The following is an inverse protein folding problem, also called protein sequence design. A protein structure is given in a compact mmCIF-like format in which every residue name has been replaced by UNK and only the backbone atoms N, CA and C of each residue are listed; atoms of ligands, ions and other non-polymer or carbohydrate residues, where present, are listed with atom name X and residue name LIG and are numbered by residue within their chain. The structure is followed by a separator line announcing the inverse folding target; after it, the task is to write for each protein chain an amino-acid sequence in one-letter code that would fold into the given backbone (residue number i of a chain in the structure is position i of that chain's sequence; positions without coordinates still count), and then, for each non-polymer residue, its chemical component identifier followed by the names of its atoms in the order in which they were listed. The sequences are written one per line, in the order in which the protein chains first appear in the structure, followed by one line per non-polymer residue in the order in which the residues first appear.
data_IF_543336994104
#
_entry.id   IF_543336994104
#
_cell.length_a   1.000
_cell.length_b   1.000
_cell.length_c   1.000
_cell.angle_alpha   90.00
_cell.angle_beta   90.00
_cell.angle_gamma   90.00
#
_symmetry.space_group_name_H-M   'P 1'
#
loop_
_entity.id
_entity.type
_entity.pdbx_description
1 polymer ?
#
# COMPACT_ATOMS: atom_id res chain seq x y z
N UNK A 1 -3.19 20.24 -83.72
CA UNK A 1 -1.76 20.16 -82.47
C UNK A 1 -2.66 20.92 -81.77
N UNK A 2 -3.43 19.77 -80.58
CA UNK A 2 -4.05 19.93 -79.31
C UNK A 2 -3.11 20.05 -78.23
N UNK A 3 -2.89 21.17 -77.79
CA UNK A 3 -2.25 20.85 -76.33
C UNK A 3 -3.05 20.63 -75.10
N UNK A 4 -2.87 19.77 -74.84
CA UNK A 4 -3.14 19.18 -73.70
C UNK A 4 -2.63 19.62 -72.28
N UNK A 5 -3.05 20.80 -71.23
CA UNK A 5 -2.65 21.31 -70.22
C UNK A 5 -2.89 20.14 -69.03
N UNK A 6 -1.90 19.79 -68.56
CA UNK A 6 -1.88 18.77 -67.28
C UNK A 6 -1.88 19.77 -66.04
N UNK A 7 -2.66 19.72 -65.09
CA UNK A 7 -3.28 20.32 -64.10
C UNK A 7 -3.03 19.30 -62.57
N UNK A 8 -1.74 19.84 -62.38
CA UNK A 8 -1.25 18.84 -61.08
C UNK A 8 -1.92 19.63 -60.01
N UNK A 9 -2.89 18.79 -59.05
CA UNK A 9 -3.04 18.96 -57.99
C UNK A 9 -1.93 19.18 -56.95
N UNK A 10 -1.48 19.58 -56.46
CA UNK A 10 -0.68 19.31 -55.18
C UNK A 10 -1.45 19.15 -53.99
N UNK A 11 -1.63 18.06 -53.36
CA UNK A 11 -2.67 18.18 -51.85
C UNK A 11 -1.49 18.63 -50.99
N UNK A 12 -1.88 19.58 -50.16
CA UNK A 12 -0.68 19.76 -48.56
C UNK A 12 -1.53 18.75 -47.82
N UNK A 13 -0.62 17.76 -47.44
CA UNK A 13 -1.01 17.49 -45.84
C UNK A 13 -0.86 18.26 -45.00
N UNK A 14 -1.70 18.90 -44.15
CA UNK A 14 -1.16 19.42 -42.79
C UNK A 14 -1.07 18.67 -42.34
N UNK A 15 0.29 18.37 -41.42
CA UNK A 15 0.48 17.50 -40.40
C UNK A 15 -0.13 18.25 -39.00
N UNK A 16 -0.91 17.52 -38.50
CA UNK A 16 -1.33 18.10 -37.39
C UNK A 16 -0.68 17.40 -36.22
N UNK A 17 0.42 18.72 -35.65
CA UNK A 17 1.20 18.02 -34.56
C UNK A 17 0.38 17.83 -33.01
N UNK A 18 -0.07 16.79 -32.78
CA UNK A 18 -0.98 16.87 -31.13
C UNK A 18 0.08 17.02 -30.47
N UNK A 19 -0.01 18.12 -29.48
CA UNK A 19 0.98 17.97 -28.37
C UNK A 19 0.24 17.42 -27.58
N UNK A 20 1.34 16.00 -27.00
CA UNK A 20 0.59 14.84 -26.28
C UNK A 20 1.32 15.72 -24.73
N UNK A 21 0.56 16.14 -24.34
CA UNK A 21 0.45 16.71 -22.97
C UNK A 21 0.44 15.13 -21.87
N UNK A 22 1.79 14.90 -21.47
CA UNK A 22 2.16 14.26 -20.39
C UNK A 22 1.45 14.54 -19.09
N UNK A 23 0.35 13.63 -19.18
CA UNK A 23 -0.48 13.77 -17.44
C UNK A 23 0.38 12.59 -16.72
N UNK A 24 0.44 14.17 -15.75
CA UNK A 24 0.89 13.32 -14.46
C UNK A 24 0.41 12.21 -13.67
N UNK A 25 0.61 11.12 -13.38
CA UNK A 25 -0.30 9.84 -12.86
C UNK A 25 -1.08 10.51 -11.52
N UNK A 26 -2.22 10.36 -11.90
CA UNK A 26 -3.22 11.00 -10.08
C UNK A 26 -2.72 9.56 -9.07
N UNK A 27 -1.90 10.57 -8.24
CA UNK A 27 -1.94 9.81 -6.85
C UNK A 27 -3.21 9.29 -5.97
N UNK A 28 -3.12 8.43 -6.17
CA UNK A 28 -4.53 7.82 -4.95
C UNK A 28 -3.44 8.42 -2.89
N UNK A 29 -4.85 8.51 -2.57
CA UNK A 29 -4.26 9.51 -1.11
C UNK A 29 -4.93 8.42 -0.34
N UNK A 30 -4.75 7.94 0.77
CA UNK A 30 -5.38 7.11 1.87
C UNK A 30 -5.90 8.08 2.85
N UNK A 31 -7.07 8.15 2.81
CA UNK A 31 -7.76 9.50 3.93
C UNK A 31 -7.94 9.07 5.19
N UNK A 32 -7.98 10.29 5.92
CA UNK A 32 -7.90 9.81 7.08
C UNK A 32 -9.30 8.54 7.80
N UNK A 33 -10.36 9.13 6.86
CA UNK A 33 -11.73 7.96 6.93
C UNK A 33 -11.21 6.72 7.21
N UNK A 34 -10.75 6.45 6.10
CA UNK A 34 -10.43 4.85 5.75
C UNK A 34 -9.49 4.54 6.64
N UNK A 35 -8.45 5.49 6.88
CA UNK A 35 -7.40 4.75 7.86
C UNK A 35 -7.97 4.17 9.34
N UNK A 36 -9.16 5.54 9.81
CA UNK A 36 -9.36 5.18 11.36
C UNK A 36 -10.73 3.77 11.29
N UNK A 37 -11.06 3.87 10.14
CA UNK A 37 -11.88 2.19 9.88
C UNK A 37 -11.36 0.83 9.80
N UNK A 38 -10.04 1.13 9.01
CA UNK A 38 -8.83 0.01 9.13
C UNK A 38 -8.20 -0.10 10.38
N UNK A 39 -8.08 0.94 11.00
CA UNK A 39 -7.75 0.22 12.37
C UNK A 39 -8.61 0.43 13.43
N UNK A 40 -10.25 0.81 13.50
CA UNK A 40 -11.01 0.10 14.49
C UNK A 40 -11.85 -1.12 13.55
N UNK A 41 -11.51 -1.68 12.74
CA UNK A 41 -12.03 -3.47 12.24
C UNK A 41 -10.90 -4.37 12.43
N UNK A 42 -9.74 -3.75 12.33
CA UNK A 42 -8.24 -4.53 12.95
C UNK A 42 -8.43 -4.93 14.15
N UNK A 43 -8.58 -3.56 14.96
CA UNK A 43 -9.07 -4.13 16.70
C UNK A 43 -9.56 -4.81 17.35
N UNK A 44 -11.10 -4.43 16.44
CA UNK A 44 -12.08 -5.17 16.62
C UNK A 44 -12.25 -6.94 16.07
N UNK A 45 -11.32 -6.89 15.22
CA UNK A 45 -11.04 -8.38 14.74
C UNK A 45 -10.07 -9.27 16.19
N UNK A 46 -9.14 -8.31 16.52
CA UNK A 46 -7.83 -8.77 17.56
C UNK A 46 -9.06 -9.18 18.86
N UNK A 47 -9.92 -8.07 19.09
CA UNK A 47 -10.44 -8.04 20.57
C UNK A 47 -11.53 -8.97 20.33
N UNK A 48 -12.05 -9.35 19.40
CA UNK A 48 -13.07 -11.07 19.31
C UNK A 48 -12.23 -12.04 19.14
N UNK A 49 -10.66 -12.05 18.86
CA UNK A 49 -9.95 -13.40 18.76
C UNK A 49 -9.29 -13.21 20.37
N UNK A 50 -9.64 -12.10 21.62
CA UNK A 50 -9.52 -11.93 22.76
C UNK A 50 -7.61 -12.15 22.69
N UNK A 51 -7.35 -11.26 21.87
CA UNK A 51 -5.96 -10.55 21.74
C UNK A 51 -6.28 -8.61 21.78
N UNK A 52 -5.05 -8.46 23.21
CA UNK A 52 -5.00 -7.09 22.97
C UNK A 52 -3.82 -6.25 22.37
N UNK A 53 -3.87 -5.56 20.73
CA UNK A 53 -2.92 -4.97 20.45
C UNK A 53 -2.94 -3.64 20.17
N UNK A 54 -1.58 -3.62 19.51
CA UNK A 54 -1.70 -1.83 18.84
C UNK A 54 -1.63 -2.52 17.51
N UNK A 55 -2.91 -1.05 16.24
CA UNK A 55 -3.18 -1.10 15.61
C UNK A 55 -2.49 0.23 14.97
N UNK A 56 -1.14 0.40 14.06
CA UNK A 56 -1.09 1.49 13.33
C UNK A 56 -1.71 1.45 11.69
N UNK A 57 -2.15 2.39 11.80
CA UNK A 57 -1.95 2.64 9.62
C UNK A 57 -1.54 4.05 9.18
N UNK A 58 -0.25 3.89 8.18
CA UNK A 58 0.39 4.48 7.72
C UNK A 58 -0.05 5.10 6.14
N UNK A 59 0.36 6.02 5.67
CA UNK A 59 0.17 6.17 4.51
C UNK A 59 1.16 6.19 3.38
N UNK A 60 1.14 6.27 1.98
CA UNK A 60 2.46 5.83 0.68
C UNK A 60 3.36 7.15 1.57
N UNK A 61 3.12 7.35 2.19
CA UNK A 61 4.70 8.38 2.80
C UNK A 61 5.17 7.50 3.94
N UNK A 62 4.55 6.24 4.35
CA UNK A 62 5.19 5.73 5.90
C UNK A 62 4.88 6.65 6.97
N UNK A 63 3.86 7.75 6.80
CA UNK A 63 3.37 8.53 7.93
C UNK A 63 2.11 8.34 8.63
N UNK A 64 2.01 8.60 9.95
CA UNK A 64 0.83 7.80 10.61
C UNK A 64 -0.41 8.61 10.36
N UNK A 65 -1.60 7.68 10.33
CA UNK A 65 -2.76 8.13 9.82
C UNK A 65 -3.43 8.17 10.84
N UNK A 66 -3.67 6.69 11.45
CA UNK A 66 -4.67 6.42 13.06
C UNK A 66 -3.94 4.96 13.67
N UNK A 67 -3.66 5.37 14.88
CA UNK A 67 -2.58 4.30 15.99
C UNK A 67 -4.02 4.43 16.82
N UNK A 68 -3.97 3.34 16.70
CA UNK A 68 -4.80 2.35 18.12
C UNK A 68 -4.07 1.82 19.19
N UNK A 69 -3.93 1.82 20.45
CA UNK A 69 -3.52 0.75 21.11
C UNK A 69 -4.45 0.69 21.97
N UNK A 70 -4.68 -0.37 22.29
CA UNK A 70 -5.41 -1.13 23.45
C UNK A 70 -4.78 -1.56 25.00
N UNK A 71 -6.39 -1.31 25.57
CA UNK A 71 -5.97 -0.86 27.36
C UNK A 71 -5.28 -2.24 27.83
N UNK A 72 -5.00 -3.22 27.38
CA UNK A 72 -3.85 -4.25 27.69
C UNK A 72 -2.70 -4.30 26.89
N UNK A 73 -2.32 -3.57 25.67
CA UNK A 73 -1.25 -3.45 25.02
C UNK A 73 -0.23 -3.36 25.72
N UNK A 74 0.82 -3.59 25.53
CA UNK A 74 2.18 -3.14 26.37
C UNK A 74 2.74 -1.90 25.32
N UNK A 75 3.38 -0.89 26.18
CA UNK A 75 4.03 0.52 25.05
C UNK A 75 4.82 -0.11 23.84
N UNK A 76 5.70 -1.25 24.24
CA UNK A 76 6.44 -1.86 23.09
C UNK A 76 5.87 -2.29 22.09
N UNK A 77 3.91 -2.75 21.52
CA UNK A 77 3.78 -2.61 20.88
C UNK A 77 3.17 -1.82 19.51
N UNK A 78 3.81 -0.52 20.32
CA UNK A 78 3.48 0.47 19.39
C UNK A 78 4.83 0.91 18.24
N UNK A 79 6.60 0.10 18.77
CA UNK A 79 7.06 0.65 18.40
C UNK A 79 7.05 -0.86 17.35
N UNK A 80 6.79 -1.55 17.97
CA UNK A 80 6.90 -2.88 17.17
C UNK A 80 5.87 -2.81 15.65
N UNK A 81 4.90 -2.53 15.85
CA UNK A 81 3.19 -2.36 14.96
C UNK A 81 4.62 -1.37 13.59
N UNK A 82 4.79 0.13 14.23
CA UNK A 82 6.22 1.18 13.39
C UNK A 82 6.51 0.12 12.43
N UNK A 83 7.81 -0.87 13.13
CA UNK A 83 8.79 -1.39 12.80
C UNK A 83 7.92 -2.39 11.35
N UNK A 84 6.99 -3.27 11.96
CA UNK A 84 6.19 -4.00 10.74
C UNK A 84 5.61 -2.99 9.72
N UNK A 85 5.20 -1.96 9.72
CA UNK A 85 4.86 -0.59 8.86
C UNK A 85 5.54 -0.25 7.81
N UNK A 86 7.17 0.03 8.27
CA UNK A 86 7.88 0.28 7.83
C UNK A 86 8.39 -0.48 7.05
N UNK A 87 8.55 -1.72 7.23
CA UNK A 87 9.21 -3.10 6.78
C UNK A 87 8.22 -3.39 5.52
N UNK A 88 6.25 -3.22 5.64
CA UNK A 88 5.47 -3.57 4.93
C UNK A 88 5.89 -2.41 3.22
N UNK A 89 6.11 -1.42 3.80
CA UNK A 89 6.57 0.29 2.94
C UNK A 89 7.57 -0.23 2.19
N UNK A 90 8.53 -0.40 2.77
CA UNK A 90 9.43 -0.43 2.04
C UNK A 90 10.05 -1.68 1.01
N UNK A 91 9.45 -3.09 1.71
CA UNK A 91 9.55 -4.36 0.79
C UNK A 91 8.38 -4.01 -0.26
N UNK A 92 7.22 -3.20 -0.21
CA UNK A 92 5.88 -3.05 -0.85
C UNK A 92 5.27 -4.58 -0.57
N UNK A 93 5.20 -5.51 0.41
CA UNK A 93 4.67 -6.64 0.99
C UNK A 93 4.41 -7.03 2.12
N UNK A 94 3.57 -7.87 2.51
CA UNK A 94 3.37 -8.35 3.95
C UNK A 94 4.92 -8.11 4.74
N UNK A 95 4.89 -7.39 5.74
CA UNK A 95 6.15 -7.71 6.74
C UNK A 95 6.23 -9.41 7.18
N UNK A 96 7.47 -9.58 7.82
CA UNK A 96 7.83 -11.25 7.97
C UNK A 96 8.91 -11.41 7.05
N UNK A 97 8.86 -12.82 7.30
CA UNK A 97 9.82 -13.79 6.23
C UNK A 97 9.72 -13.74 5.14
N UNK A 98 11.13 -13.59 4.27
CA UNK A 98 10.52 -13.15 2.93
C UNK A 98 10.11 -14.56 2.17
N UNK A 99 8.70 -14.47 1.83
CA UNK A 99 8.47 -15.68 0.52
C UNK A 99 9.64 -15.39 -0.63
N UNK A 100 10.27 -16.70 -1.50
CA UNK A 100 11.07 -17.04 -1.83
C UNK A 100 11.18 -15.99 -3.30
N UNK A 101 11.92 -15.33 -3.49
CA UNK A 101 12.41 -14.12 -3.78
C UNK A 101 12.62 -14.68 -5.66
N UNK A 102 11.71 -14.09 -6.73
CA UNK A 102 11.87 -14.64 -7.85
C UNK A 102 13.58 -14.46 -8.70
N UNK A 103 13.69 -15.51 -9.06
CA UNK A 103 14.79 -15.92 -9.28
C UNK A 103 15.44 -14.85 -10.08
N UNK A 104 16.78 -13.95 -9.85
CA UNK A 104 17.58 -13.31 -10.18
C UNK A 104 17.14 -11.90 -9.46
N UNK A 105 15.99 -11.86 -8.71
CA UNK A 105 16.53 -10.78 -7.50
C UNK A 105 17.18 -10.64 -6.33
N UNK A 106 18.04 -9.88 -6.26
CA UNK A 106 18.91 -9.13 -5.27
C UNK A 106 18.03 -9.43 -3.81
N UNK A 107 18.36 -10.00 -3.06
CA UNK A 107 17.64 -10.42 -1.36
C UNK A 107 18.02 -8.68 -0.86
N UNK A 108 16.98 -8.44 -0.02
CA UNK A 108 16.69 -7.03 0.51
C UNK A 108 17.78 -7.04 1.55
N UNK A 109 18.69 -6.29 2.19
CA UNK A 109 19.58 -6.23 3.07
C UNK A 109 18.92 -7.15 4.85
N UNK A 110 19.16 -7.81 5.40
CA UNK A 110 19.28 -8.88 6.03
C UNK A 110 18.57 -7.96 7.37
N UNK A 111 18.96 -6.99 7.42
CA UNK A 111 18.18 -5.84 8.25
C UNK A 111 18.35 -4.16 7.85
N UNK A 112 17.24 -3.26 7.87
CA UNK A 112 17.65 -1.91 7.62
C UNK A 112 16.81 -1.53 9.31
N UNK A 113 17.41 -0.35 9.75
CA UNK A 113 16.75 0.20 10.58
C UNK A 113 15.56 0.90 11.11
N UNK A 114 14.74 0.37 11.75
CA UNK A 114 13.55 0.51 12.07
C UNK A 114 12.73 -0.35 11.43
N UNK A 115 12.93 -1.52 11.04
CA UNK A 115 12.12 -2.47 10.15
C UNK A 115 12.33 -4.00 11.43
N UNK A 116 11.20 -4.79 11.60
CA UNK A 116 11.65 -6.02 11.63
C UNK A 116 10.68 -7.27 11.03
N UNK A 117 11.67 -8.48 11.34
CA UNK A 117 11.23 -9.30 10.44
C UNK A 117 10.46 -10.22 11.00
N UNK A 118 9.07 -9.47 11.47
CA UNK A 118 7.59 -9.92 12.17
C UNK A 118 6.46 -9.89 11.43
N UNK A 119 5.71 -11.37 10.72
CA UNK A 119 4.47 -10.60 10.17
C UNK A 119 3.29 -10.17 10.80
N UNK A 120 2.39 -9.22 10.64
CA UNK A 120 1.70 -8.51 11.61
C UNK A 120 0.80 -7.53 10.39
N UNK A 121 1.88 -6.41 8.95
CA UNK A 121 1.97 -5.84 8.33
C UNK A 121 1.85 -6.20 7.07
N UNK A 122 0.52 -5.49 6.69
CA UNK A 122 -0.36 -5.89 5.32
C UNK A 122 -0.34 -4.16 4.57
N UNK A 123 0.31 -4.08 3.53
CA UNK A 123 -0.17 -3.12 2.82
C UNK A 123 -1.58 -3.27 2.05
N UNK A 124 -1.86 -1.47 2.33
CA UNK A 124 -2.95 -1.04 1.69
C UNK A 124 -2.74 -0.58 0.18
N UNK A 125 -3.84 -1.70 -0.62
CA UNK A 125 -3.72 -1.39 -2.25
C UNK A 125 -4.72 -0.51 -2.86
N UNK A 126 -4.79 -0.06 -4.07
CA UNK A 126 -5.85 0.05 -5.14
C UNK A 126 -5.48 -0.19 -5.88
N UNK A 127 -6.47 -0.72 -6.28
CA UNK A 127 -5.39 -1.76 -8.22
C UNK A 127 -4.14 -1.91 -7.50
N UNK A 128 -2.91 -2.07 -8.29
CA UNK A 128 -1.52 -2.08 -8.17
C UNK A 128 -0.65 -1.57 -7.49
N UNK A 129 -1.20 -0.05 -6.92
CA UNK A 129 -0.71 0.74 -6.27
C UNK A 129 -0.52 0.94 -5.05
N UNK A 130 0.34 0.48 -4.19
CA UNK A 130 -0.15 0.70 -2.48
C UNK A 130 0.09 1.99 -2.12
N UNK A 131 -0.74 2.56 -1.46
CA UNK A 131 -0.85 3.56 -0.92
C UNK A 131 -1.05 3.94 0.72
N UNK A 132 -0.51 2.66 1.44
CA UNK A 132 -0.06 2.81 2.37
C UNK A 132 0.06 1.19 3.64
N UNK A 133 -0.05 1.41 4.71
CA UNK A 133 0.31 0.02 5.32
C UNK A 133 -0.99 -0.22 6.64
N UNK A 134 -1.47 -1.40 7.33
CA UNK A 134 -1.62 -1.36 8.43
C UNK A 134 -0.74 -2.65 9.16
N UNK A 135 -0.44 -2.00 10.01
CA UNK A 135 0.45 -2.73 10.91
C UNK A 135 -0.31 -3.56 12.49
N UNK A 136 -0.24 -4.43 12.96
CA UNK A 136 -1.11 -5.05 14.07
C UNK A 136 0.46 -5.65 15.15
N UNK A 137 -0.11 -5.37 16.00
CA UNK A 137 1.28 -5.58 16.77
C UNK A 137 0.79 -6.35 18.46
N UNK A 138 0.66 -7.22 19.01
CA UNK A 138 0.54 -7.69 20.41
C UNK A 138 -0.36 -9.00 20.65
N UNK A 139 -0.84 -9.62 19.50
CA UNK A 139 -1.49 -10.89 19.54
C UNK A 139 -0.44 -12.22 19.69
N UNK A 140 -0.37 -13.33 20.08
CA UNK A 140 0.19 -14.13 20.39
C UNK A 140 1.47 -15.25 19.63
N UNK A 141 1.26 -14.42 17.75
CA UNK A 141 2.09 -14.66 16.80
C UNK A 141 1.78 -13.65 15.99
N UNK A 142 2.60 -13.40 14.75
CA UNK A 142 2.75 -12.61 13.82
C UNK A 142 1.52 -13.36 12.74
N UNK A 143 1.08 -14.21 12.60
CA UNK A 143 0.56 -14.80 11.98
C UNK A 143 -0.76 -14.12 12.13
N UNK A 144 -1.58 -14.04 13.58
CA UNK A 144 -2.42 -13.74 14.12
C UNK A 144 -2.82 -12.17 14.22
N UNK A 145 -1.81 -11.24 14.27
CA UNK A 145 -1.51 -9.76 14.28
C UNK A 145 -1.81 -9.91 12.23
N UNK A 146 -1.38 -10.14 11.72
CA UNK A 146 -1.44 -10.38 10.07
C UNK A 146 -3.21 -10.61 10.05
N UNK A 147 -4.23 -12.22 10.39
CA UNK A 147 -5.14 -11.94 10.05
C UNK A 147 -5.92 -10.57 10.82
N UNK A 148 -5.75 -9.80 11.76
CA UNK A 148 -6.72 -9.39 11.91
C UNK A 148 -6.44 -7.39 10.99
N UNK A 149 -5.40 -7.62 10.49
CA UNK A 149 -4.96 -6.67 9.67
C UNK A 149 -5.82 -7.25 8.31
N UNK A 150 -5.24 -8.18 7.95
CA UNK A 150 -6.70 -8.70 6.83
C UNK A 150 -8.31 -8.94 6.68
N UNK A 151 -8.21 -9.27 7.32
CA UNK A 151 -10.07 -9.02 8.29
C UNK A 151 -10.38 -7.51 8.22
N UNK A 152 -9.33 -6.23 8.95
CA UNK A 152 -9.84 -5.35 8.13
C UNK A 152 -10.16 -4.42 7.01
N UNK A 153 -8.70 -4.88 6.07
CA UNK A 153 -8.81 -4.55 4.67
C UNK A 153 -9.81 -5.51 4.05
N UNK A 154 -10.38 -6.60 4.24
CA UNK A 154 -11.64 -7.08 3.59
C UNK A 154 -12.87 -6.33 3.25
N UNK A 155 -13.06 -6.02 5.14
CA UNK A 155 -14.42 -4.92 5.36
C UNK A 155 -14.53 -4.14 5.00
N UNK A 156 -12.81 -3.24 4.75
CA UNK A 156 -13.11 -2.02 3.92
C UNK A 156 -12.99 -1.85 2.32
N UNK A 157 -13.09 -3.05 1.83
CA UNK A 157 -12.46 -3.42 0.22
C UNK A 157 -13.49 -2.39 -0.90
N UNK A 158 -14.50 -1.97 -0.16
CA UNK A 158 -15.76 -1.35 -1.23
C UNK A 158 -14.97 0.17 -1.01
N UNK A 159 -14.18 0.47 -0.10
CA UNK A 159 -13.67 2.03 -0.23
C UNK A 159 -12.31 1.89 -0.81
N UNK A 160 -11.91 1.12 -1.45
CA UNK A 160 -9.98 0.94 -1.70
C UNK A 160 -10.37 0.36 -2.91
N UNK A 161 -11.02 1.34 -3.86
CA UNK A 161 -11.59 1.10 -5.57
C UNK A 161 -10.80 2.30 -6.04
#
# INVERSE_FOLDING_TARGET
MNFTKLVVLTSAMAAVSGSAFAQLPASRVLTVDVAQSIAQEAMAKCRADGYEVTVLVVDGLNAPKALLRDDGATASTTEVAKMKATATMLYNRPSGPAQPLPPGTAAPPATITGTINAQGGVPIKVGDATIGAVAVSGAPGGDKDAACANAALAKVSDRLK
#
